data_IF_811282422954
#
_entry.id   IF_811282422954
#
_cell.length_a   1.000
_cell.length_b   1.000
_cell.length_c   1.000
_cell.angle_alpha   90.00
_cell.angle_beta   90.00
_cell.angle_gamma   90.00
#
_symmetry.space_group_name_H-M   'P 1'
#
loop_
_entity.id
_entity.type
_entity.pdbx_description
1 polymer ?
#
# COMPACT_ATOMS: atom_id res chain seq x y z
N UNK A 1 20.72 20.98 21.58
CA UNK A 1 19.43 20.07 22.26
C UNK A 1 20.11 18.82 21.87
N UNK A 2 20.50 17.29 22.83
CA UNK A 2 20.60 16.31 22.41
C UNK A 2 19.51 15.28 21.68
N UNK A 3 20.20 15.01 20.82
CA UNK A 3 19.33 13.87 19.84
C UNK A 3 18.19 12.67 20.99
N UNK A 4 16.98 12.59 20.43
CA UNK A 4 16.11 12.09 21.51
C UNK A 4 16.25 10.42 21.60
N UNK A 5 17.11 9.76 22.45
CA UNK A 5 17.08 8.32 22.59
C UNK A 5 16.08 7.45 22.76
N UNK A 6 16.03 6.24 21.74
CA UNK A 6 14.79 5.13 22.16
C UNK A 6 15.33 4.42 23.44
N UNK A 7 13.93 3.95 24.41
CA UNK A 7 13.96 3.41 24.96
C UNK A 7 13.36 2.14 25.19
N UNK A 8 14.21 0.58 25.81
CA UNK A 8 13.36 -0.29 25.14
C UNK A 8 13.37 -1.24 26.51
N UNK A 9 11.67 -0.98 27.18
CA UNK A 9 11.66 -1.99 28.70
C UNK A 9 11.13 -3.44 28.15
N UNK A 10 11.02 -3.61 26.82
CA UNK A 10 10.86 -5.42 26.86
C UNK A 10 12.17 -5.52 26.99
N UNK A 11 11.93 -7.27 27.66
CA UNK A 11 13.41 -7.47 28.16
C UNK A 11 13.29 -8.36 26.67
N UNK A 12 12.08 -9.18 25.79
CA UNK A 12 12.96 -9.78 25.01
C UNK A 12 13.19 -9.09 23.65
N UNK A 13 12.66 -7.85 23.07
CA UNK A 13 12.59 -6.85 22.34
C UNK A 13 14.52 -6.48 22.19
N UNK A 14 15.05 -6.09 23.48
CA UNK A 14 16.25 -5.66 24.31
C UNK A 14 17.50 -7.32 23.55
N UNK A 15 16.74 -8.27 24.08
CA UNK A 15 17.58 -9.69 23.58
C UNK A 15 17.85 -9.78 22.20
N UNK A 16 16.65 -9.95 21.85
CA UNK A 16 16.55 -9.96 19.85
C UNK A 16 17.46 -8.62 19.27
N UNK A 17 17.89 -7.49 19.38
CA UNK A 17 18.12 -6.25 19.56
C UNK A 17 19.91 -6.42 19.38
N UNK A 18 20.32 -7.45 20.62
CA UNK A 18 21.54 -7.65 21.06
C UNK A 18 22.25 -8.56 20.90
N UNK A 19 21.22 -9.67 19.90
CA UNK A 19 21.89 -10.50 19.21
C UNK A 19 21.86 -10.27 17.76
N UNK A 20 21.01 -9.49 17.30
CA UNK A 20 20.98 -9.16 16.05
C UNK A 20 22.43 -8.37 15.49
N UNK A 21 22.85 -7.08 16.77
CA UNK A 21 24.45 -6.69 16.49
C UNK A 21 25.00 -7.24 16.50
N UNK A 22 24.95 -8.47 17.69
CA UNK A 22 26.12 -9.23 17.36
C UNK A 22 26.57 -9.79 16.02
N UNK A 23 25.20 -10.30 15.31
CA UNK A 23 25.28 -11.05 13.83
C UNK A 23 25.60 -10.28 12.78
N UNK A 24 25.49 -9.03 13.37
CA UNK A 24 25.73 -8.18 11.95
C UNK A 24 26.46 -7.44 12.08
N UNK A 25 26.98 -6.45 13.33
CA UNK A 25 28.35 -5.82 13.79
C UNK A 25 27.58 -4.44 13.22
N UNK A 26 26.10 -4.30 13.63
CA UNK A 26 25.26 -3.25 13.48
C UNK A 26 25.30 -2.94 15.22
N UNK A 27 25.24 -1.32 15.01
CA UNK A 27 25.35 -0.47 16.64
C UNK A 27 23.23 -0.87 16.44
N UNK A 28 22.75 -1.01 18.01
CA UNK A 28 21.72 -1.20 18.24
C UNK A 28 20.51 -0.36 17.19
N UNK A 29 20.75 0.93 17.94
CA UNK A 29 20.11 2.04 17.33
C UNK A 29 19.75 1.40 15.58
N UNK A 30 20.90 1.62 15.05
CA UNK A 30 20.61 1.64 13.44
C UNK A 30 19.80 0.16 13.19
N UNK A 31 20.18 -0.58 13.75
CA UNK A 31 19.30 -2.08 13.54
C UNK A 31 17.44 -1.90 14.13
N UNK A 32 17.46 -1.03 14.98
CA UNK A 32 16.22 -0.49 15.29
C UNK A 32 15.48 0.71 14.26
N UNK A 33 16.40 1.64 13.39
CA UNK A 33 15.72 2.26 12.27
C UNK A 33 15.66 1.48 11.21
N UNK A 34 16.35 0.61 10.65
CA UNK A 34 16.27 -0.40 9.62
C UNK A 34 15.16 -1.06 10.03
N UNK A 35 14.59 -1.82 11.21
CA UNK A 35 13.42 -2.67 11.10
C UNK A 35 12.15 -1.90 11.06
N UNK A 36 12.48 -0.59 11.81
CA UNK A 36 10.98 0.35 11.72
C UNK A 36 10.57 0.99 10.47
N UNK A 37 11.89 1.00 9.44
CA UNK A 37 11.85 1.70 8.09
C UNK A 37 10.86 0.20 7.58
N UNK A 38 11.39 -0.51 7.47
CA UNK A 38 11.20 -1.83 6.79
C UNK A 38 9.62 -2.17 6.77
N UNK A 39 9.56 -1.84 8.17
CA UNK A 39 7.94 -2.35 8.92
C UNK A 39 6.70 -0.94 8.31
N UNK A 40 7.88 -0.03 8.20
CA UNK A 40 6.54 1.22 7.53
C UNK A 40 6.87 0.99 6.34
N UNK A 41 7.06 0.33 5.18
CA UNK A 41 7.29 0.03 4.04
C UNK A 41 6.18 -0.92 3.56
N UNK A 42 6.65 -2.06 4.56
CA UNK A 42 5.13 -3.13 4.36
C UNK A 42 3.78 -2.72 4.69
N UNK A 43 3.48 -1.93 5.98
CA UNK A 43 2.30 -1.30 5.76
C UNK A 43 1.80 -0.20 4.93
N UNK A 44 2.92 0.48 4.30
CA UNK A 44 2.70 1.40 3.21
C UNK A 44 2.23 0.70 1.84
N UNK A 45 2.66 -0.78 1.70
CA UNK A 45 2.58 -1.49 0.81
C UNK A 45 0.92 -2.11 0.78
N UNK A 46 0.96 -2.61 2.17
CA UNK A 46 -0.89 -2.97 2.62
C UNK A 46 -1.85 -2.23 2.51
N UNK A 47 -1.44 -0.57 2.91
CA UNK A 47 -2.28 -0.04 2.93
C UNK A 47 -2.49 1.22 1.32
N UNK A 48 -1.43 0.89 0.02
CA UNK A 48 -1.52 1.29 -0.86
C UNK A 48 -2.25 0.49 -1.74
N UNK A 49 -3.06 -0.98 -1.17
CA UNK A 49 -3.83 -1.51 -2.26
C UNK A 49 -5.18 -1.87 -1.58
N UNK A 50 -6.05 -0.80 -1.68
CA UNK A 50 -7.51 -1.18 -1.57
C UNK A 50 -7.75 -1.64 -3.08
N UNK A 51 -8.33 -2.92 -3.38
CA UNK A 51 -8.15 -3.77 -4.71
C UNK A 51 -9.24 -2.99 -5.73
N UNK A 52 -10.37 -1.84 -5.04
CA UNK A 52 -10.74 -1.47 -5.72
C UNK A 52 -9.97 0.19 -6.48
N UNK A 53 -8.83 0.20 -5.86
CA UNK A 53 -7.87 1.62 -6.38
C UNK A 53 -6.77 0.82 -7.54
N UNK A 54 -6.44 -0.27 -7.39
CA UNK A 54 -6.11 -1.00 -8.89
C UNK A 54 -7.42 -0.82 -9.90
N UNK A 55 -8.22 -1.09 -9.56
CA UNK A 55 -9.37 -1.53 -10.52
C UNK A 55 -9.81 0.22 -11.02
N UNK A 56 -10.14 1.16 -10.41
CA UNK A 56 -9.96 2.83 -10.40
C UNK A 56 -9.02 3.31 -11.58
N UNK A 57 -7.76 2.75 -11.36
CA UNK A 57 -6.42 3.53 -11.86
C UNK A 57 -6.05 2.78 -13.65
N UNK A 58 -6.96 0.87 -13.43
CA UNK A 58 -7.11 0.53 -14.84
C UNK A 58 -8.13 0.96 -15.68
N UNK A 59 -9.27 1.17 -14.80
CA UNK A 59 -10.34 2.08 -15.90
C UNK A 59 -10.30 3.51 -15.82
N UNK A 60 -9.44 4.06 -15.80
CA UNK A 60 -9.01 5.35 -15.90
C UNK A 60 -7.68 5.48 -17.06
N UNK A 61 -7.13 4.76 -16.96
CA UNK A 61 -6.27 4.07 -18.20
C UNK A 61 -7.03 3.96 -19.47
N UNK A 62 -7.33 2.84 -19.24
CA UNK A 62 -8.73 2.62 -20.45
C UNK A 62 -9.68 3.12 -21.16
N UNK A 63 -10.06 4.51 -20.33
CA UNK A 63 -10.52 6.14 -20.23
C UNK A 63 -9.91 6.74 -21.37
N UNK A 64 -8.71 7.00 -21.50
CA UNK A 64 -7.95 7.78 -21.96
C UNK A 64 -8.19 7.54 -23.83
N UNK A 65 -8.78 6.53 -24.14
CA UNK A 65 -8.59 5.67 -25.68
C UNK A 65 -10.42 5.56 -26.04
N UNK A 66 -11.13 5.39 -25.03
CA UNK A 66 -12.31 6.24 -25.52
C UNK A 66 -12.39 7.53 -25.59
N UNK A 67 -13.41 7.88 -27.24
CA UNK A 67 -13.29 9.22 -27.91
C UNK A 67 -14.61 9.66 -27.06
N UNK A 68 -14.66 11.51 -26.38
CA UNK A 68 -15.18 12.01 -25.83
C UNK A 68 -16.74 12.08 -26.88
N UNK A 69 -17.70 11.64 -25.91
CA UNK A 69 -19.33 11.45 -26.38
C UNK A 69 -19.50 9.56 -26.67
N UNK A 70 -18.57 9.22 -26.60
CA UNK A 70 -18.94 7.65 -26.46
C UNK A 70 -19.72 7.03 -25.30
N UNK A 71 -21.30 6.71 -26.10
CA UNK A 71 -22.44 6.43 -25.12
C UNK A 71 -22.58 5.09 -25.16
N UNK A 72 -23.05 3.97 -24.19
CA UNK A 72 -23.61 2.32 -24.34
C UNK A 72 -24.91 2.53 -24.69
N UNK A 73 -25.23 4.09 -24.98
CA UNK A 73 -27.15 3.99 -25.38
C UNK A 73 -27.08 3.26 -26.20
N UNK A 74 -27.94 2.27 -25.87
CA UNK A 74 -29.08 1.26 -26.71
C UNK A 74 -30.27 0.88 -26.54
N UNK A 75 -31.08 2.32 -26.55
CA UNK A 75 -32.33 2.49 -26.69
C UNK A 75 -33.02 2.14 -28.37
N UNK A 76 -32.07 1.95 -29.31
CA UNK A 76 -31.93 1.35 -30.15
C UNK A 76 -32.84 -0.17 -29.86
N UNK A 77 -32.31 -0.85 -29.56
CA UNK A 77 -32.12 -2.30 -29.33
C UNK A 77 -33.06 -2.75 -28.64
N UNK A 78 -33.90 -1.66 -27.58
CA UNK A 78 -34.47 -2.87 -26.47
C UNK A 78 -36.01 -1.78 -26.51
N UNK A 79 -37.16 -2.32 -26.14
CA UNK A 79 -38.61 -1.57 -26.53
C UNK A 79 -38.59 -1.00 -24.92
N UNK A 80 -39.82 0.08 -24.77
CA UNK A 80 -39.90 0.59 -23.63
C UNK A 80 -39.70 -0.30 -22.06
N UNK A 81 -39.99 -1.60 -22.14
CA UNK A 81 -39.79 -2.38 -20.87
C UNK A 81 -38.53 -2.76 -20.80
N UNK A 82 -37.50 -2.65 -21.33
CA UNK A 82 -36.48 -3.22 -22.05
C UNK A 82 -36.16 -4.61 -22.09
N UNK A 83 -36.84 -4.93 -23.04
CA UNK A 83 -36.71 -6.36 -23.87
C UNK A 83 -36.13 -5.98 -25.42
N UNK A 84 -35.29 -7.21 -25.77
CA UNK A 84 -35.12 -6.73 -26.97
C UNK A 84 -36.24 -6.78 -27.86
N UNK A 85 -36.13 -5.59 -29.16
CA UNK A 85 -37.09 -5.28 -30.09
C UNK A 85 -37.40 -6.78 -31.13
#
# INVERSE_FOLDING_TARGET
MSEPQLSIRSAKARDLARALARRTGQPINKLVEIALERYDIELRQLNKAHPLDAVWELAAEGRRSVPSGTTSAHDDLYDENGLPK
#
